data_IF_956722858188
#
_entry.id   IF_956722858188
#
_cell.length_a   1.000
_cell.length_b   1.000
_cell.length_c   1.000
_cell.angle_alpha   90.00
_cell.angle_beta   90.00
_cell.angle_gamma   90.00
#
_symmetry.space_group_name_H-M   'P 1'
#
loop_
_entity.id
_entity.type
_entity.pdbx_description
1 polymer ?
#
# COMPACT_ATOMS: atom_id res chain seq x y z
N UNK A 1 13.82 9.95 0.48
CA UNK A 1 12.77 9.50 0.99
C UNK A 1 11.77 9.28 -0.30
N UNK A 2 10.82 10.05 -1.09
CA UNK A 2 10.12 10.24 -2.21
C UNK A 2 10.08 8.53 -3.07
N UNK A 3 11.79 8.69 -3.14
CA UNK A 3 11.62 7.28 -4.41
C UNK A 3 11.84 6.45 -3.51
N UNK A 4 11.99 5.98 -2.52
CA UNK A 4 12.31 4.81 -1.32
C UNK A 4 10.44 4.58 -1.34
N UNK A 5 9.72 5.54 -0.73
CA UNK A 5 7.81 5.49 -0.39
C UNK A 5 7.91 4.93 -1.60
N UNK A 6 7.43 5.22 -2.83
CA UNK A 6 7.80 4.94 -4.54
C UNK A 6 7.67 3.65 -4.70
N UNK A 7 8.91 3.27 -4.67
CA UNK A 7 9.37 2.09 -4.37
C UNK A 7 8.88 1.13 -3.94
N UNK A 8 8.60 1.21 -2.52
CA UNK A 8 7.57 0.49 -1.49
C UNK A 8 6.42 -0.11 -1.96
N UNK A 9 5.58 1.36 -2.21
CA UNK A 9 4.47 1.06 -3.20
C UNK A 9 4.47 0.19 -4.31
N UNK A 10 5.20 0.34 -5.10
CA UNK A 10 5.58 -0.74 -6.64
C UNK A 10 5.65 -2.00 -6.01
N UNK A 11 6.20 -2.52 -4.85
CA UNK A 11 6.36 -3.97 -4.37
C UNK A 11 5.45 -4.75 -4.18
N UNK A 12 4.32 -3.68 -3.39
CA UNK A 12 2.89 -4.81 -3.65
C UNK A 12 2.54 -4.91 -4.50
N UNK A 13 2.85 -4.05 -6.20
CA UNK A 13 2.01 -4.67 -7.23
C UNK A 13 3.16 -5.97 -7.88
N UNK A 14 4.33 -6.21 -7.28
CA UNK A 14 5.29 -7.29 -8.01
C UNK A 14 4.53 -9.19 -6.64
N UNK A 15 4.11 -9.75 -7.60
CA UNK A 15 3.76 -10.91 -7.49
C UNK A 15 5.10 -11.60 -6.64
N UNK A 16 6.22 -11.32 -6.72
CA UNK A 16 7.64 -11.73 -6.61
C UNK A 16 7.56 -11.60 -4.64
N UNK A 17 7.07 -10.10 -4.49
CA UNK A 17 7.21 -9.64 -3.29
C UNK A 17 5.78 -10.19 -2.69
N UNK A 18 4.56 -10.18 -2.67
CA UNK A 18 3.44 -10.58 -2.13
C UNK A 18 3.43 -11.92 -1.77
N UNK A 19 4.19 -12.91 -2.78
CA UNK A 19 4.14 -13.93 -2.58
C UNK A 19 5.51 -14.24 -1.66
N UNK A 20 6.14 -13.47 -1.05
CA UNK A 20 6.88 -13.86 0.34
C UNK A 20 6.20 -13.61 1.38
N UNK A 21 6.01 -14.38 2.43
CA UNK A 21 5.42 -14.11 3.93
C UNK A 21 6.56 -13.52 4.67
N UNK A 22 7.68 -13.38 4.86
CA UNK A 22 8.78 -12.94 5.58
C UNK A 22 8.96 -11.73 5.37
N UNK A 23 8.83 -11.18 3.98
CA UNK A 23 9.44 -9.72 3.39
C UNK A 23 7.62 -8.96 3.80
N UNK A 24 6.01 -9.65 3.99
CA UNK A 24 5.25 -9.12 3.95
C UNK A 24 5.52 -9.13 5.85
N UNK A 25 5.88 -9.86 6.33
CA UNK A 25 5.75 -9.55 7.93
C UNK A 25 6.62 -8.50 8.13
N UNK A 26 7.60 -8.41 7.67
CA UNK A 26 8.34 -7.43 8.16
C UNK A 26 7.86 -5.83 7.24
N UNK A 27 7.47 -5.94 6.04
CA UNK A 27 6.85 -4.52 5.66
C UNK A 27 5.91 -4.23 6.14
N UNK A 28 4.48 -5.24 6.78
CA UNK A 28 3.22 -4.63 7.45
C UNK A 28 3.76 -4.35 8.95
N UNK A 29 3.47 -2.69 9.39
CA UNK A 29 3.70 -2.89 10.63
C UNK A 29 2.69 -3.80 11.77
N UNK A 30 3.25 -4.36 12.54
CA UNK A 30 2.40 -4.59 13.69
C UNK A 30 0.72 -4.58 13.83
N UNK A 31 0.53 -3.23 13.73
CA UNK A 31 -0.73 -2.42 14.04
C UNK A 31 -1.47 -2.26 12.66
N UNK A 32 -0.65 -3.15 11.59
CA UNK A 32 -1.55 -2.51 10.24
C UNK A 32 -2.56 -2.62 10.13
N UNK A 33 -3.61 -1.76 9.09
CA UNK A 33 -5.10 -1.73 9.11
C UNK A 33 -4.88 -1.24 7.50
N UNK A 34 -6.00 -2.56 6.75
CA UNK A 34 -6.19 -1.60 5.32
C UNK A 34 -7.45 -1.18 4.95
N UNK A 35 -8.07 -0.30 4.84
CA UNK A 35 -9.65 0.34 4.17
C UNK A 35 -9.48 -0.28 2.38
N UNK A 36 -10.02 -1.53 2.53
CA UNK A 36 -10.74 -2.29 1.31
C UNK A 36 -11.49 -1.14 0.56
N UNK A 37 -11.52 -1.40 -0.90
CA UNK A 37 -12.53 -0.88 -1.84
C UNK A 37 -14.13 -0.53 -1.36
N UNK A 38 -14.29 -1.68 -0.65
CA UNK A 38 -15.57 -2.34 -0.42
C UNK A 38 -15.89 -1.60 1.28
N UNK A 39 -15.01 -0.79 1.81
CA UNK A 39 -15.10 -0.32 3.15
C UNK A 39 -15.05 -1.58 4.13
N UNK A 40 -14.20 -2.20 3.78
CA UNK A 40 -14.14 -3.27 4.67
C UNK A 40 -13.18 -3.43 4.92
N UNK A 41 -12.69 -3.16 6.52
CA UNK A 41 -11.23 -3.00 7.32
C UNK A 41 -10.90 -4.39 7.47
N UNK A 42 -9.59 -4.32 7.37
CA UNK A 42 -8.69 -5.63 7.16
C UNK A 42 -7.84 -5.85 7.87
N UNK A 43 -6.74 -6.34 8.88
CA UNK A 43 -5.67 -6.28 9.87
C UNK A 43 -4.49 -6.93 8.79
N UNK A 44 -3.31 -6.96 9.08
CA UNK A 44 -1.66 -7.78 9.12
C UNK A 44 -2.66 -9.02 8.19
N UNK A 45 -2.79 -10.14 9.35
CA UNK A 45 -3.03 -11.08 9.29
C UNK A 45 -3.85 -11.26 7.47
N UNK A 46 -5.02 -10.89 7.78
CA UNK A 46 -6.17 -10.83 6.79
C UNK A 46 -5.49 -10.40 5.05
N UNK A 47 -4.85 -9.54 5.24
CA UNK A 47 -4.05 -8.77 4.41
C UNK A 47 -2.91 -9.68 3.33
N UNK A 48 -1.95 -10.67 4.67
CA UNK A 48 -1.29 -11.26 4.17
C UNK A 48 -1.77 -12.22 3.71
N UNK A 49 -3.23 -13.23 4.15
CA UNK A 49 -3.61 -14.62 3.41
C UNK A 49 -4.07 -13.60 2.31
N UNK A 50 -4.59 -12.77 2.35
CA UNK A 50 -5.15 -12.30 0.41
C UNK A 50 -4.10 -11.98 -0.65
N UNK A 51 -2.95 -11.56 -0.12
CA UNK A 51 -1.75 -11.05 -0.91
C UNK A 51 -1.46 -12.62 -1.10
N UNK A 52 -1.29 -13.30 -0.30
CA UNK A 52 -0.50 -14.44 -0.90
C UNK A 52 -1.16 -15.33 -1.97
N UNK A 53 -2.97 -15.39 -2.01
CA UNK A 53 -3.65 -15.85 -2.78
C UNK A 53 -3.43 -15.31 -4.47
N UNK A 54 -2.64 -14.23 -4.45
CA UNK A 54 -2.61 -13.84 -5.72
C UNK A 54 -1.71 -14.83 -6.51
N UNK A 55 -2.23 -14.59 -7.79
CA UNK A 55 -1.18 -15.44 -8.85
C UNK A 55 0.20 -15.07 -9.50
N UNK A 56 -0.43 -13.51 -9.85
CA UNK A 56 0.52 -12.44 -10.88
C UNK A 56 0.65 -11.53 -10.89
N UNK A 57 1.81 -10.78 -11.05
CA UNK A 57 1.81 -9.16 -10.91
C UNK A 57 0.48 -8.64 -11.35
N UNK A 58 0.45 -7.64 -10.48
CA UNK A 58 -0.71 -6.66 -10.69
C UNK A 58 -0.14 -5.30 -11.63
N UNK A 59 -0.85 -5.59 -13.04
CA UNK A 59 -0.38 -4.11 -13.82
C UNK A 59 -1.24 -3.13 -13.24
N UNK A 60 -0.45 -2.51 -13.02
CA UNK A 60 -0.85 -1.17 -11.85
C UNK A 60 0.18 0.33 -11.88
N UNK A 61 -0.29 1.39 -12.88
CA UNK A 61 0.51 2.12 -12.47
C UNK A 61 -0.34 3.18 -11.50
N UNK A 62 1.00 4.02 -11.31
CA UNK A 62 0.78 5.35 -9.90
C UNK A 62 0.88 6.73 -10.58
N UNK A 63 0.55 7.40 -10.35
CA UNK A 63 0.51 8.64 -10.91
C UNK A 63 0.17 9.74 -9.49
N UNK A 64 0.66 10.84 -9.71
CA UNK A 64 0.76 11.97 -8.70
C UNK A 64 0.56 11.77 -7.78
N UNK A 65 2.29 10.78 -7.80
CA UNK A 65 2.50 10.45 -6.23
C UNK A 65 3.07 11.93 -5.18
N UNK A 66 2.62 11.60 -4.28
CA UNK A 66 2.96 13.11 -3.23
C UNK A 66 3.03 12.32 -1.84
N UNK A 67 3.88 12.58 -1.29
CA UNK A 67 4.46 12.65 0.23
C UNK A 67 4.34 13.74 1.08
N UNK A 68 4.08 13.39 2.19
CA UNK A 68 4.33 14.68 3.31
C UNK A 68 4.91 13.77 4.86
N UNK A 69 5.82 14.97 5.00
CA UNK A 69 6.27 14.42 6.58
C UNK A 69 5.42 14.72 7.91
N UNK A 70 4.82 13.55 8.27
CA UNK A 70 3.64 13.90 9.17
C UNK A 70 4.39 13.54 10.86
N UNK A 71 5.75 13.32 10.60
CA UNK A 71 6.56 13.32 11.63
C UNK A 71 8.31 13.17 11.35
N UNK A 72 8.76 12.83 12.17
CA UNK A 72 10.69 12.82 11.79
C UNK A 72 10.78 10.83 11.28
N UNK A 73 9.78 10.08 11.40
CA UNK A 73 10.09 8.70 11.14
C UNK A 73 8.40 8.22 10.77
N UNK A 74 7.36 9.17 10.20
CA UNK A 74 6.25 9.21 9.39
C UNK A 74 6.26 10.02 8.30
N UNK A 75 5.48 9.18 7.48
CA UNK A 75 4.96 9.89 5.97
C UNK A 75 3.74 9.26 5.52
N UNK A 76 2.89 10.52 5.70
CA UNK A 76 1.24 10.16 4.58
C UNK A 76 1.72 10.57 3.29
N UNK A 77 1.48 9.46 2.22
CA UNK A 77 1.34 9.55 1.06
C UNK A 77 0.31 9.38 0.63
N UNK A 78 0.02 9.88 -0.63
CA UNK A 78 -1.10 10.09 -1.30
C UNK A 78 -1.02 9.65 -3.06
N UNK A 79 -1.70 9.26 -3.64
CA UNK A 79 -1.28 9.46 -5.66
C UNK A 79 -2.81 8.17 -5.29
N UNK A 80 -2.90 8.22 -7.14
CA UNK A 80 -3.74 7.59 -8.00
C UNK A 80 -3.15 6.68 -8.46
N UNK A 81 -4.19 5.26 -8.74
CA UNK A 81 -4.29 4.23 -9.53
C UNK A 81 -5.40 4.29 -10.49
N UNK A 82 -4.97 3.76 -11.27
CA UNK A 82 -5.85 3.29 -12.31
C UNK A 82 -5.81 1.73 -12.97
N UNK A 83 -7.16 0.82 -12.70
CA UNK A 83 -6.79 -0.16 -12.85
C UNK A 83 -8.79 -0.59 -13.32
N UNK A 84 -8.70 -1.45 -14.78
CA UNK A 84 -9.98 -1.65 -15.30
C UNK A 84 -10.78 -0.65 -15.48
N UNK A 85 -10.69 0.56 -16.05
CA UNK A 85 -10.96 1.89 -16.51
C UNK A 85 -11.41 2.52 -15.41
N UNK A 86 -10.96 2.59 -14.13
CA UNK A 86 -11.32 2.94 -12.75
C UNK A 86 -9.95 3.67 -12.07
N UNK A 87 -10.22 5.23 -11.59
CA UNK A 87 -9.41 5.65 -10.91
C UNK A 87 -9.64 5.42 -9.48
N UNK A 88 -8.13 5.05 -8.96
CA UNK A 88 -8.59 5.10 -7.07
C UNK A 88 -7.40 5.88 -6.47
N UNK A 89 -8.22 6.82 -5.78
CA UNK A 89 -7.23 7.57 -5.06
C UNK A 89 -6.45 6.47 -3.78
N UNK A 90 -5.34 6.62 -3.47
CA UNK A 90 -5.05 5.72 -2.71
C UNK A 90 -4.39 6.29 -1.42
N UNK A 91 -4.01 5.66 -0.65
CA UNK A 91 -3.57 6.68 0.72
C UNK A 91 -2.90 5.83 2.09
N UNK A 92 -1.54 5.79 2.43
CA UNK A 92 -1.04 5.20 3.18
C UNK A 92 0.21 6.36 4.28
N UNK A 93 -0.18 5.11 5.21
CA UNK A 93 0.94 5.79 6.27
C UNK A 93 1.93 4.58 6.22
N UNK A 94 3.74 5.29 6.33
CA UNK A 94 4.78 4.58 6.86
C UNK A 94 5.28 5.53 7.73
N UNK A 95 5.84 4.20 8.53
CA UNK A 95 6.97 4.30 9.76
C UNK A 95 8.20 3.72 9.30
N UNK A 96 9.04 4.22 9.82
CA UNK A 96 10.79 3.97 9.95
C UNK A 96 10.80 3.59 11.61
N UNK A 97 10.80 1.98 11.81
CA UNK A 97 11.66 1.81 12.92
C UNK A 97 12.85 0.92 12.91
N UNK A 98 14.14 1.15 12.65
CA UNK A 98 15.11 0.74 11.58
C UNK A 98 14.97 0.07 10.14
N UNK A 99 13.78 0.05 9.66
CA UNK A 99 13.41 -0.05 8.72
C UNK A 99 12.03 0.38 8.05
N UNK A 100 11.79 1.07 7.06
CA UNK A 100 9.91 1.40 6.28
C UNK A 100 8.80 -0.22 6.21
N UNK A 101 8.06 0.71 6.94
CA UNK A 101 6.71 -0.28 7.73
C UNK A 101 5.26 0.50 7.10
N UNK A 102 4.49 -0.24 6.54
CA UNK A 102 3.24 0.37 6.00
C UNK A 102 2.20 -0.16 7.06
N UNK A 103 1.96 1.02 7.90
CA UNK A 103 0.93 1.35 9.09
C UNK A 103 -0.46 0.86 8.55
N UNK A 104 -0.63 1.76 7.70
CA UNK A 104 -2.19 2.27 7.00
C UNK A 104 -2.35 1.72 5.56
N UNK A 105 -3.28 1.59 4.65
CA UNK A 105 -3.59 1.67 3.85
C UNK A 105 -4.89 1.63 3.27
N UNK A 106 -5.40 2.64 2.31
CA UNK A 106 -6.84 2.62 1.64
C UNK A 106 -6.91 2.69 0.20
N UNK A 107 -7.40 2.57 -0.36
CA UNK A 107 -7.57 2.39 -1.74
C UNK A 107 -9.69 3.17 -2.22
N UNK A 108 -9.49 3.94 -2.30
CA UNK A 108 -11.69 4.79 -2.25
C UNK A 108 -11.10 5.05 -4.44
N UNK A 109 -12.10 4.62 -4.62
CA UNK A 109 -12.81 5.02 -6.26
C UNK A 109 -13.15 6.31 -6.29
N UNK A 110 -12.34 7.09 -7.27
CA UNK A 110 -12.70 8.07 -7.54
C UNK A 110 -13.81 8.62 -8.34
N UNK A 111 -14.52 9.11 -8.05
CA UNK A 111 -16.15 9.45 -8.60
C UNK A 111 -15.73 11.06 -9.63
N UNK A 112 -16.15 11.18 -10.26
CA UNK A 112 -16.83 12.59 -11.37
C UNK A 112 -17.70 12.86 -10.28
N UNK A 113 -17.79 14.36 -9.86
CA UNK A 113 -18.65 15.18 -9.54
C UNK A 113 -19.85 15.97 -10.64
#
# INVERSE_FOLDING_TARGET
MRDKLLEMEKKFFSLRFISDVEWLNNVLHKDFKECGKSGILYNKQMTIESLLTCKKDRDIEIYNFEYNVADDNCWLVHYVTKSGGKDYYRTSVWIFDGHLQLLFHQATQLKKK
#
